data_IF_382402819188
#
_entry.id   IF_382402819188
#
_cell.length_a   1.000
_cell.length_b   1.000
_cell.length_c   1.000
_cell.angle_alpha   90.00
_cell.angle_beta   90.00
_cell.angle_gamma   90.00
#
_symmetry.space_group_name_H-M   'P 1'
#
loop_
_entity.id
_entity.type
_entity.pdbx_description
1 polymer ?
#
# COMPACT_ATOMS: atom_id res chain seq x y z
N UNK A 1 26.27 74.42 21.95
CA UNK A 1 25.79 73.79 22.72
C UNK A 1 24.48 73.31 22.36
N UNK A 2 23.86 72.14 22.71
CA UNK A 2 23.09 71.05 22.32
C UNK A 2 21.71 71.02 23.15
N UNK A 3 20.88 71.09 22.19
CA UNK A 3 18.98 71.15 22.66
C UNK A 3 18.68 70.05 21.75
N UNK A 4 18.79 68.54 22.85
CA UNK A 4 17.84 67.03 22.62
C UNK A 4 16.83 67.50 21.82
N UNK A 5 16.82 66.11 20.47
CA UNK A 5 15.57 66.14 19.98
C UNK A 5 15.15 64.64 20.51
N UNK A 6 13.63 64.81 21.00
CA UNK A 6 13.24 63.55 21.11
C UNK A 6 13.21 62.03 20.00
N UNK A 7 13.10 60.78 20.25
CA UNK A 7 13.34 60.06 19.48
C UNK A 7 11.68 58.65 19.83
N UNK A 8 10.89 58.71 18.49
CA UNK A 8 9.73 57.99 18.44
C UNK A 8 10.45 56.66 18.06
N UNK A 9 9.86 56.22 19.12
CA UNK A 9 9.67 54.69 19.52
C UNK A 9 9.13 53.92 18.53
N UNK A 10 9.08 53.33 17.38
CA UNK A 10 8.74 52.42 16.43
C UNK A 10 8.96 50.99 17.05
N UNK A 11 8.18 50.58 16.91
CA UNK A 11 7.74 49.07 17.41
C UNK A 11 8.33 48.51 15.78
N UNK A 12 9.28 47.50 15.65
CA UNK A 12 9.74 47.06 14.63
C UNK A 12 8.98 45.49 15.14
N UNK A 13 8.10 44.95 14.06
CA UNK A 13 7.71 43.94 13.62
C UNK A 13 8.83 43.06 12.97
N UNK A 14 9.57 42.26 13.73
CA UNK A 14 10.55 41.17 13.01
C UNK A 14 10.23 39.96 12.35
N UNK A 15 10.29 40.31 11.21
CA UNK A 15 10.17 39.01 9.93
C UNK A 15 11.76 38.69 9.65
N UNK A 16 11.84 37.28 10.19
CA UNK A 16 13.26 36.63 9.59
C UNK A 16 13.16 35.44 9.90
N UNK A 17 12.50 34.27 9.10
CA UNK A 17 14.11 33.83 8.23
C UNK A 17 14.07 32.16 8.46
N UNK A 18 13.83 31.23 7.98
CA UNK A 18 14.19 29.84 7.70
C UNK A 18 13.97 29.15 6.36
N UNK A 19 15.07 29.56 5.54
CA UNK A 19 16.31 28.78 5.35
C UNK A 19 15.86 27.58 4.54
N UNK A 20 16.35 28.15 2.96
CA UNK A 20 16.35 27.05 2.07
C UNK A 20 16.36 25.25 2.58
N UNK A 21 15.82 24.94 1.37
CA UNK A 21 16.01 23.51 1.45
C UNK A 21 15.88 23.49 -0.57
N UNK A 22 17.81 23.22 -1.02
CA UNK A 22 18.02 21.91 -0.87
C UNK A 22 17.76 21.14 -1.66
N UNK A 23 18.58 20.95 -2.84
CA UNK A 23 18.74 20.46 -3.94
C UNK A 23 19.06 18.81 -3.41
N UNK A 24 18.57 18.22 -4.44
CA UNK A 24 18.96 16.62 -4.43
C UNK A 24 20.02 16.85 -4.41
N UNK A 25 20.69 15.98 -3.68
CA UNK A 25 22.19 15.53 -3.60
C UNK A 25 22.09 14.30 -2.59
N UNK A 26 22.48 13.27 -2.59
CA UNK A 26 22.88 11.63 -1.60
C UNK A 26 23.75 12.80 -0.61
N UNK A 27 23.37 11.83 0.53
CA UNK A 27 24.43 11.07 1.24
C UNK A 27 24.58 10.31 1.53
N UNK A 28 25.26 9.22 1.68
CA UNK A 28 25.99 8.61 3.01
C UNK A 28 26.97 9.42 3.61
N UNK A 29 26.55 10.00 4.40
CA UNK A 29 27.69 11.02 5.39
C UNK A 29 27.16 10.46 6.46
N UNK A 30 29.11 10.38 7.13
CA UNK A 30 29.26 9.77 8.03
C UNK A 30 28.77 11.58 9.12
N UNK A 31 28.46 11.42 10.24
CA UNK A 31 28.76 11.88 11.68
C UNK A 31 28.87 13.71 11.38
N UNK A 32 28.03 14.09 12.25
CA UNK A 32 28.17 15.42 12.41
C UNK A 32 27.53 14.91 14.31
N UNK A 33 28.40 15.63 14.72
CA UNK A 33 28.38 15.77 16.18
C UNK A 33 27.23 16.79 17.06
N UNK A 34 26.91 15.90 17.91
CA UNK A 34 25.52 17.18 18.20
C UNK A 34 24.38 16.60 19.36
N UNK A 35 23.89 16.52 20.08
CA UNK A 35 23.05 15.96 20.94
C UNK A 35 21.71 16.92 20.68
N UNK A 36 21.12 16.24 19.30
CA UNK A 36 19.51 16.39 19.02
C UNK A 36 19.26 15.02 18.42
N UNK A 37 18.53 14.19 18.97
CA UNK A 37 17.88 12.93 18.66
C UNK A 37 17.28 13.43 17.79
N UNK A 38 16.89 13.24 16.22
CA UNK A 38 16.48 13.41 15.44
C UNK A 38 15.16 12.34 15.91
N UNK A 39 14.02 12.07 16.04
CA UNK A 39 13.25 10.81 17.28
C UNK A 39 12.81 10.06 15.83
N UNK A 40 13.54 8.51 16.49
CA UNK A 40 13.51 7.67 15.54
C UNK A 40 12.26 7.56 15.23
N UNK A 41 12.05 6.89 13.68
CA UNK A 41 11.06 6.87 13.06
C UNK A 41 10.67 5.12 13.75
N UNK A 42 9.70 5.29 14.58
CA UNK A 42 9.37 3.89 15.14
C UNK A 42 8.90 2.68 14.51
N UNK A 43 9.04 1.67 14.91
CA UNK A 43 8.32 0.07 14.45
C UNK A 43 6.98 0.37 14.68
N UNK A 44 6.55 0.28 12.95
CA UNK A 44 5.10 0.59 12.80
C UNK A 44 4.37 1.66 11.64
N UNK A 45 5.96 1.74 11.51
CA UNK A 45 5.50 3.05 9.81
C UNK A 45 5.37 2.06 8.98
N UNK A 46 4.70 2.85 7.81
CA UNK A 46 4.52 1.85 6.31
C UNK A 46 4.17 2.52 5.22
N UNK A 47 4.19 2.24 4.10
CA UNK A 47 3.63 2.78 2.50
C UNK A 47 2.55 1.67 2.38
N UNK A 48 1.55 2.10 2.28
CA UNK A 48 0.32 0.91 2.06
C UNK A 48 -0.19 0.88 0.71
N UNK A 49 -0.59 -0.19 -0.36
CA UNK A 49 -1.52 0.45 -1.33
C UNK A 49 -2.09 -0.42 -1.51
N UNK A 50 -3.90 -0.41 -1.05
CA UNK A 50 -4.57 -1.48 -0.62
C UNK A 50 -5.32 -1.06 -2.13
N UNK A 51 -5.10 -2.62 -2.96
CA UNK A 51 -5.85 -2.49 -4.59
C UNK A 51 -7.24 -3.13 -4.50
N UNK A 52 -8.12 -2.09 -5.50
CA UNK A 52 -9.47 -2.79 -5.66
C UNK A 52 -9.26 -3.77 -7.43
N UNK A 53 -10.66 -4.88 -7.24
CA UNK A 53 -10.29 -5.27 -8.23
C UNK A 53 -10.89 -4.85 -9.84
N UNK A 54 -10.93 -3.55 -9.52
CA UNK A 54 -10.79 -2.45 -10.47
C UNK A 54 -9.80 -1.73 -11.19
N UNK A 55 -8.81 -2.03 -10.35
CA UNK A 55 -7.15 -1.40 -10.59
C UNK A 55 -7.25 -0.62 -10.03
N UNK A 56 -8.26 0.22 -9.12
CA UNK A 56 -8.03 1.22 -8.07
C UNK A 56 -7.17 0.93 -7.05
N UNK A 57 -6.77 2.00 -6.05
CA UNK A 57 -6.02 1.69 -5.08
C UNK A 57 -6.19 2.66 -3.76
N UNK A 58 -6.24 2.18 -2.39
CA UNK A 58 -6.25 3.28 -1.72
C UNK A 58 -4.86 3.37 -1.21
N UNK A 59 -3.98 4.42 -1.47
CA UNK A 59 -2.77 4.70 -1.19
C UNK A 59 -2.44 5.47 0.17
N UNK A 60 -1.62 4.50 1.18
CA UNK A 60 -1.37 4.88 2.41
C UNK A 60 -0.48 5.14 3.03
N UNK A 61 0.37 6.52 3.74
CA UNK A 61 1.38 6.21 4.67
C UNK A 61 1.17 6.58 6.16
N UNK A 62 1.68 5.56 7.01
CA UNK A 62 1.65 5.23 7.99
C UNK A 62 2.37 5.63 9.07
N UNK A 63 2.51 6.52 9.69
CA UNK A 63 3.66 7.34 10.53
C UNK A 63 3.02 7.10 12.02
N UNK A 64 4.47 6.07 12.41
CA UNK A 64 4.23 6.15 14.30
C UNK A 64 5.40 7.20 14.68
N UNK A 65 4.72 7.47 16.00
CA UNK A 65 5.24 8.75 17.15
C UNK A 65 5.76 8.10 18.55
N UNK A 66 7.01 8.31 18.89
CA UNK A 66 6.78 8.31 20.49
C UNK A 66 6.40 9.25 21.08
N UNK A 67 5.17 9.54 21.70
CA UNK A 67 4.91 10.78 22.45
C UNK A 67 5.45 10.48 24.23
N UNK A 68 6.63 9.89 24.32
CA UNK A 68 7.00 9.75 25.53
C UNK A 68 7.54 11.06 26.58
N UNK A 69 7.40 12.53 25.86
CA UNK A 69 7.88 13.46 26.11
C UNK A 69 7.15 14.75 25.46
N UNK A 70 6.69 15.87 26.79
CA UNK A 70 5.80 16.58 26.92
C UNK A 70 6.00 17.54 25.23
N UNK A 71 7.12 17.91 24.81
CA UNK A 71 7.26 19.06 23.89
C UNK A 71 6.67 18.15 22.28
N UNK A 72 7.01 16.08 22.23
CA UNK A 72 6.21 15.89 21.20
C UNK A 72 4.93 15.27 21.69
N UNK A 73 4.40 15.32 22.46
CA UNK A 73 2.99 15.47 22.57
C UNK A 73 2.68 16.73 22.44
N UNK A 74 2.97 17.68 22.71
CA UNK A 74 2.31 18.79 22.24
C UNK A 74 2.75 19.35 20.92
N UNK A 75 3.10 18.94 20.22
CA UNK A 75 3.92 18.88 18.83
C UNK A 75 2.66 17.77 17.70
N UNK A 76 2.60 16.87 18.47
CA UNK A 76 1.12 15.89 17.90
C UNK A 76 -0.03 16.69 17.77
N UNK A 77 -0.22 16.99 19.58
CA UNK A 77 -1.30 17.94 19.37
C UNK A 77 -1.70 18.74 18.35
N UNK A 78 -0.44 19.69 17.89
CA UNK A 78 -1.04 20.86 16.92
C UNK A 78 -1.68 20.44 15.50
N UNK A 79 -0.23 18.73 15.02
CA UNK A 79 -0.73 18.28 14.19
C UNK A 79 -2.00 17.70 14.30
N UNK A 80 -2.86 17.49 15.35
CA UNK A 80 -4.11 16.68 15.04
C UNK A 80 -5.00 17.50 15.29
N UNK A 81 -4.88 19.16 15.78
CA UNK A 81 -5.44 19.91 15.37
C UNK A 81 -5.94 20.78 14.15
N UNK A 82 -4.85 20.78 13.70
CA UNK A 82 -4.13 21.33 11.92
C UNK A 82 -3.72 20.13 10.98
N UNK A 83 -4.54 19.32 10.83
CA UNK A 83 -4.04 18.13 9.76
C UNK A 83 -3.92 18.75 8.23
N UNK A 84 -4.02 19.77 7.90
CA UNK A 84 -4.23 20.61 6.43
C UNK A 84 -2.88 20.82 6.14
N UNK A 85 -2.05 20.86 6.63
CA UNK A 85 -0.70 21.45 6.49
C UNK A 85 0.30 20.03 5.54
N UNK A 86 -0.48 18.92 6.31
CA UNK A 86 0.33 17.61 6.35
C UNK A 86 -0.74 16.76 4.97
N UNK A 87 -1.90 16.93 5.22
CA UNK A 87 -2.74 16.44 4.01
C UNK A 87 -2.48 17.10 2.32
N UNK A 88 -1.96 18.62 2.51
CA UNK A 88 -1.96 19.61 1.53
C UNK A 88 -0.58 19.13 0.37
N UNK A 89 0.13 18.94 1.56
CA UNK A 89 1.88 18.26 0.63
C UNK A 89 1.62 16.77 0.33
N UNK A 90 0.70 16.00 0.88
CA UNK A 90 0.51 14.47 0.77
C UNK A 90 -0.52 14.41 -0.42
N UNK A 91 -1.28 15.37 -1.23
CA UNK A 91 -1.93 15.66 -2.15
C UNK A 91 -1.35 16.31 -3.03
N UNK A 92 -0.37 17.49 -2.86
CA UNK A 92 0.32 17.87 -3.96
C UNK A 92 1.31 16.65 -4.14
N UNK A 93 1.98 16.22 -3.26
CA UNK A 93 2.76 14.48 -4.28
C UNK A 93 2.51 13.50 -4.72
N UNK A 94 1.18 13.17 -4.32
CA UNK A 94 0.47 12.15 -4.92
C UNK A 94 0.08 12.08 -6.65
N UNK A 95 -0.35 13.59 -6.31
CA UNK A 95 -0.81 14.27 -8.19
C UNK A 95 0.45 14.23 -8.44
N UNK A 96 1.50 14.69 -8.20
CA UNK A 96 2.52 14.78 -9.34
C UNK A 96 3.30 13.72 -9.66
N UNK A 97 3.20 12.21 -8.49
CA UNK A 97 3.20 11.41 -9.00
C UNK A 97 2.72 10.13 -9.78
N UNK A 98 1.64 10.76 -9.28
CA UNK A 98 0.22 10.16 -10.66
C UNK A 98 0.57 10.58 -11.91
N UNK A 99 0.62 12.07 -12.13
CA UNK A 99 0.48 12.42 -13.19
C UNK A 99 1.75 11.98 -14.11
N UNK A 100 3.15 11.79 -13.53
CA UNK A 100 4.42 11.27 -13.78
C UNK A 100 4.30 9.60 -14.48
N UNK A 101 3.04 8.72 -13.48
CA UNK A 101 3.13 7.30 -13.80
C UNK A 101 2.41 6.90 -14.61
N UNK A 102 1.13 7.88 -14.72
CA UNK A 102 0.34 8.08 -16.18
C UNK A 102 0.97 8.24 -17.62
N UNK A 103 1.70 9.55 -17.71
CA UNK A 103 2.71 9.81 -18.53
C UNK A 103 3.66 8.41 -19.12
N UNK A 104 4.30 7.92 -18.51
CA UNK A 104 5.33 6.68 -18.64
C UNK A 104 3.93 5.74 -18.94
N UNK A 105 3.10 5.07 -18.61
CA UNK A 105 2.38 4.07 -18.92
C UNK A 105 1.33 4.32 -19.58
N UNK A 106 1.24 5.44 -20.34
CA UNK A 106 0.05 5.47 -21.23
C UNK A 106 -0.82 5.53 -20.81
N UNK A 107 -1.73 5.42 -19.34
CA UNK A 107 -2.70 5.25 -18.88
C UNK A 107 -3.15 6.47 -17.99
N UNK A 108 -4.70 6.78 -18.36
CA UNK A 108 -5.28 7.63 -17.37
C UNK A 108 -5.18 7.10 -15.93
N UNK A 109 -4.79 7.62 -15.13
CA UNK A 109 -4.91 7.74 -13.25
C UNK A 109 -5.32 9.67 -12.93
N UNK A 110 -5.53 8.94 -11.80
CA UNK A 110 -6.00 10.34 -10.92
C UNK A 110 -5.90 10.00 -9.52
N UNK A 111 -5.87 10.65 -8.57
CA UNK A 111 -5.65 11.15 -7.00
C UNK A 111 -7.00 11.73 -6.53
N UNK A 112 -7.85 11.07 -5.51
CA UNK A 112 -8.50 11.86 -4.97
C UNK A 112 -8.97 11.88 -3.74
N UNK A 113 -9.64 12.25 -2.90
CA UNK A 113 -10.21 11.69 -1.53
C UNK A 113 -9.13 11.80 -0.40
N UNK A 114 -8.15 12.86 -0.91
CA UNK A 114 -6.92 13.12 0.54
C UNK A 114 -7.23 12.92 1.82
N UNK A 115 -6.63 12.72 2.98
CA UNK A 115 -7.31 12.85 4.12
C UNK A 115 -5.76 12.29 4.96
N UNK A 116 -5.88 12.73 6.24
CA UNK A 116 -5.48 12.67 7.08
C UNK A 116 -6.46 12.02 8.76
N UNK A 117 -5.97 10.90 9.57
CA UNK A 117 -6.08 10.43 10.22
C UNK A 117 -5.23 10.52 11.55
N UNK A 118 -5.33 10.97 12.41
CA UNK A 118 -4.93 11.44 13.72
C UNK A 118 -5.07 10.77 14.82
N UNK A 119 -4.12 9.60 15.35
CA UNK A 119 -4.73 8.96 16.58
C UNK A 119 -3.79 8.75 17.77
N UNK A 120 -3.79 8.74 19.10
CA UNK A 120 -2.89 8.32 19.83
C UNK A 120 -3.63 7.75 21.06
N UNK A 121 -2.53 6.78 21.39
CA UNK A 121 -2.94 5.92 22.78
C UNK A 121 -1.50 5.16 23.35
N UNK A 122 -1.62 5.51 24.84
CA UNK A 122 -0.92 5.00 25.39
C UNK A 122 0.91 4.98 25.15
N UNK A 123 0.80 6.88 24.81
CA UNK A 123 2.10 7.58 24.89
C UNK A 123 2.65 7.34 23.40
N UNK A 124 1.84 6.38 22.12
CA UNK A 124 1.90 6.53 20.98
C UNK A 124 0.88 7.23 19.98
N UNK A 125 1.57 7.96 18.94
CA UNK A 125 0.63 8.84 18.37
C UNK A 125 1.04 8.14 16.68
N UNK A 126 0.01 8.30 16.24
CA UNK A 126 -0.71 7.08 14.81
C UNK A 126 -1.03 8.46 13.68
N UNK A 127 -0.12 9.04 12.61
CA UNK A 127 -0.92 9.59 11.64
C UNK A 127 -1.40 8.86 10.30
N UNK A 128 -2.23 8.54 9.63
CA UNK A 128 -2.31 7.90 8.56
C UNK A 128 -3.25 8.86 7.54
N UNK A 129 -2.11 9.43 7.00
CA UNK A 129 -2.21 10.12 5.43
C UNK A 129 -2.91 8.96 4.32
N UNK A 130 -4.18 9.52 3.44
CA UNK A 130 -4.47 8.59 2.58
C UNK A 130 -5.04 8.84 1.64
N UNK A 131 -5.30 8.15 0.15
CA UNK A 131 -5.15 8.67 -0.88
C UNK A 131 -5.93 7.83 -1.68
N UNK A 132 -7.22 8.09 -2.51
CA UNK A 132 -7.82 7.33 -3.65
C UNK A 132 -6.69 7.41 -4.69
N UNK A 133 -6.12 6.81 -5.52
CA UNK A 133 -5.77 6.52 -6.59
C UNK A 133 -6.41 5.37 -8.02
N UNK A 134 -7.14 6.20 -8.58
CA UNK A 134 -7.84 5.81 -9.80
C UNK A 134 -6.79 5.01 -10.70
N UNK A 135 -7.21 3.73 -11.42
CA UNK A 135 -6.19 3.01 -12.19
C UNK A 135 -4.91 2.60 -11.73
N UNK A 136 -4.59 2.53 -10.78
CA UNK A 136 -3.04 2.88 -9.99
C UNK A 136 -2.74 1.30 -11.04
N UNK A 137 -3.03 0.18 -10.43
CA UNK A 137 -2.70 -1.26 -11.16
C UNK A 137 -3.36 -1.31 -12.69
N UNK A 138 -3.21 -2.25 -13.40
CA UNK A 138 -3.11 -2.45 -15.15
C UNK A 138 -3.98 -3.57 -14.66
N UNK A 139 -4.76 -3.48 -15.35
CA UNK A 139 -6.16 -5.05 -14.79
C UNK A 139 -5.90 -5.62 -16.62
N UNK A 140 -5.10 -6.98 -16.20
CA UNK A 140 -5.17 -7.82 -17.24
C UNK A 140 -6.38 -9.06 -17.11
N UNK A 141 -7.26 -9.15 -17.77
CA UNK A 141 -8.46 -10.16 -17.58
C UNK A 141 -8.63 -9.79 -16.01
N UNK A 142 -8.42 -10.91 -15.22
CA UNK A 142 -8.68 -10.94 -14.26
C UNK A 142 -7.24 -10.62 -12.86
N UNK A 143 -5.98 -10.39 -13.52
CA UNK A 143 -5.23 -9.90 -12.55
C UNK A 143 -5.03 -8.49 -12.99
N UNK A 144 -4.60 -8.32 -11.40
CA UNK A 144 -4.17 -6.64 -11.20
C UNK A 144 -2.44 -6.79 -11.51
N UNK A 145 -1.81 -5.70 -11.92
CA UNK A 145 -0.37 -5.67 -12.26
C UNK A 145 -0.37 -4.28 -11.61
N UNK A 146 0.79 -4.07 -10.43
CA UNK A 146 1.14 -3.20 -9.84
C UNK A 146 2.61 -3.20 -10.75
N UNK A 147 2.95 -2.11 -11.34
CA UNK A 147 4.54 -2.22 -12.14
C UNK A 147 5.19 -0.64 -11.17
N UNK A 148 6.50 -0.88 -11.38
CA UNK A 148 7.60 0.47 -10.58
C UNK A 148 6.87 1.13 -10.15
N UNK A 149 6.09 1.77 -8.87
CA UNK A 149 5.86 2.94 -8.82
C UNK A 149 6.32 3.70 -7.64
N UNK A 150 6.48 5.03 -8.52
CA UNK A 150 6.57 6.19 -7.40
C UNK A 150 8.30 6.62 -7.61
N UNK A 151 8.94 6.08 -8.60
CA UNK A 151 10.56 6.73 -9.03
C UNK A 151 10.92 5.64 -9.56
N UNK A 152 11.63 5.16 -10.65
CA UNK A 152 13.12 4.65 -11.05
C UNK A 152 13.98 4.52 -9.84
N UNK A 153 14.61 3.05 -9.62
CA UNK A 153 14.76 3.08 -8.80
C UNK A 153 14.41 3.13 -7.00
N UNK A 154 13.04 3.15 -6.66
CA UNK A 154 12.45 3.07 -5.29
C UNK A 154 12.94 2.33 -4.64
N UNK A 155 13.58 2.90 -3.45
CA UNK A 155 14.19 2.32 -2.34
C UNK A 155 13.10 3.11 -1.11
N UNK A 156 12.36 2.03 -0.42
CA UNK A 156 11.42 2.57 0.61
C UNK A 156 12.03 2.79 1.53
N UNK A 157 11.88 4.00 2.32
CA UNK A 157 12.64 4.28 3.69
C UNK A 157 11.87 3.62 4.70
N UNK A 158 11.07 2.55 4.49
CA UNK A 158 9.95 1.75 5.72
C UNK A 158 9.62 0.79 4.94
N UNK A 159 8.67 -0.05 5.39
CA UNK A 159 7.96 -1.28 4.95
C UNK A 159 7.02 -1.14 3.73
N UNK A 160 7.17 -1.52 2.75
CA UNK A 160 6.12 -1.58 1.69
C UNK A 160 5.25 -2.52 1.53
N UNK A 161 4.20 -2.32 1.85
CA UNK A 161 3.08 -3.16 1.49
C UNK A 161 1.80 -3.26 0.42
N UNK A 162 1.61 -3.90 -0.47
CA UNK A 162 0.77 -4.56 -1.15
C UNK A 162 -0.51 -5.07 -0.33
N UNK A 163 -1.47 -4.99 -0.79
CA UNK A 163 -2.74 -5.40 0.05
C UNK A 163 -3.52 -5.94 -1.21
N UNK A 164 -3.88 -7.04 -1.60
CA UNK A 164 -4.51 -7.30 -2.48
C UNK A 164 -6.02 -7.32 -2.37
N UNK A 165 -7.27 -7.20 -3.29
CA UNK A 165 -8.21 -7.53 -3.00
C UNK A 165 -8.88 -9.13 -2.59
N UNK A 166 -10.24 -8.84 -1.85
CA UNK A 166 -10.45 -10.18 -1.25
C UNK A 166 -10.32 -11.14 -2.10
N UNK A 167 -10.22 -12.58 -1.71
CA UNK A 167 -10.23 -13.95 -2.75
C UNK A 167 -8.89 -13.39 -3.81
N UNK A 168 -7.95 -12.45 -3.70
CA UNK A 168 -6.63 -12.62 -4.40
C UNK A 168 -5.76 -13.23 -3.93
N UNK A 169 -4.74 -13.49 -4.87
CA UNK A 169 -3.32 -13.99 -4.05
C UNK A 169 -1.96 -13.55 -5.25
N UNK A 170 -0.75 -13.55 -4.47
CA UNK A 170 0.15 -12.57 -5.26
C UNK A 170 0.56 -13.83 -6.17
N UNK A 171 0.53 -13.99 -7.36
CA UNK A 171 0.45 -14.64 -8.64
C UNK A 171 2.47 -14.51 -9.02
N UNK A 172 2.34 -13.58 -9.09
CA UNK A 172 4.24 -13.31 -9.40
C UNK A 172 4.35 -11.87 -8.92
N UNK A 173 5.78 -11.65 -8.25
CA UNK A 173 6.54 -10.42 -8.18
C UNK A 173 8.01 -10.73 -8.99
N UNK A 174 8.52 -9.39 -9.24
CA UNK A 174 10.12 -9.22 -10.04
C UNK A 174 10.86 -8.81 -8.73
N UNK A 175 10.21 -8.75 -7.60
CA UNK A 175 11.14 -8.52 -6.41
C UNK A 175 10.38 -9.28 -5.37
N UNK A 176 11.09 -10.68 -4.88
CA UNK A 176 10.61 -11.58 -4.01
C UNK A 176 10.14 -10.91 -3.06
N UNK A 177 8.75 -10.73 -2.59
CA UNK A 177 8.30 -10.17 -1.53
C UNK A 177 9.01 -11.27 0.23
N UNK A 178 9.33 -10.23 1.30
CA UNK A 178 10.23 -10.39 2.15
C UNK A 178 8.27 -11.66 3.24
N UNK A 179 7.42 -10.83 3.27
CA UNK A 179 6.75 -11.79 3.54
C UNK A 179 5.03 -11.92 2.91
N UNK A 180 4.87 -13.15 2.50
CA UNK A 180 3.41 -12.78 2.19
C UNK A 180 2.37 -13.37 3.37
N UNK A 181 1.33 -13.35 3.20
CA UNK A 181 0.46 -13.55 4.48
C UNK A 181 -0.88 -13.48 3.75
N UNK A 182 -1.87 -14.30 4.40
CA UNK A 182 -3.69 -14.04 3.54
C UNK A 182 -4.26 -13.81 5.04
N UNK A 183 -5.15 -12.99 5.33
CA UNK A 183 -6.50 -13.08 5.97
C UNK A 183 -7.40 -13.87 5.84
N UNK A 184 -7.17 -15.27 6.33
CA UNK A 184 -8.16 -16.21 6.39
C UNK A 184 -7.66 -17.05 5.11
N UNK A 185 -8.57 -17.89 4.94
CA UNK A 185 -8.96 -19.07 3.79
C UNK A 185 -9.58 -18.57 2.55
N UNK A 186 -9.94 -16.34 2.95
CA UNK A 186 -10.39 -16.66 1.48
C UNK A 186 -10.19 -14.53 1.58
N UNK A 187 -9.75 -14.49 3.16
CA UNK A 187 -9.74 -12.89 3.00
C UNK A 187 -7.75 -12.28 2.27
N UNK A 188 -7.99 -11.10 2.04
CA UNK A 188 -7.05 -10.26 1.28
C UNK A 188 -5.81 -11.08 1.77
N UNK A 189 -4.87 -11.05 0.48
CA UNK A 189 -3.76 -10.67 0.43
C UNK A 189 -2.65 -10.02 0.36
N UNK A 190 -1.61 -10.45 1.73
CA UNK A 190 -0.89 -9.12 1.72
C UNK A 190 0.98 -9.67 1.42
N UNK A 191 1.52 -8.81 0.50
CA UNK A 191 2.73 -8.88 0.26
C UNK A 191 3.64 -7.84 0.80
N UNK A 192 5.37 -8.11 1.48
CA UNK A 192 5.38 -7.00 2.41
C UNK A 192 6.93 -7.11 1.95
N UNK A 193 7.56 -6.09 1.78
CA UNK A 193 8.78 -5.87 1.60
C UNK A 193 9.54 -4.74 2.29
N UNK A 194 10.88 -5.04 3.19
CA UNK A 194 11.52 -4.25 4.40
C UNK A 194 11.71 -2.87 3.61
N UNK A 195 12.40 -2.00 4.63
CA UNK A 195 12.75 -0.51 4.64
C UNK A 195 14.28 -0.89 3.85
N UNK A 196 14.60 -0.39 2.89
CA UNK A 196 16.37 -0.42 1.88
C UNK A 196 16.22 -1.38 1.12
N UNK A 197 14.72 -2.44 0.40
CA UNK A 197 14.59 -3.06 -0.22
C UNK A 197 14.90 -2.48 -1.91
N UNK A 198 15.60 -2.60 -2.88
CA UNK A 198 15.71 -2.10 -4.34
C UNK A 198 15.03 -2.72 -5.14
N UNK A 199 13.74 -1.98 -5.24
CA UNK A 199 12.32 -2.00 -5.85
C UNK A 199 12.59 -1.46 -7.40
N UNK A 200 14.16 -1.67 -7.97
CA UNK A 200 13.89 -1.26 -9.15
C UNK A 200 13.34 -2.51 -10.42
N UNK A 201 13.11 -1.69 -11.50
CA UNK A 201 12.07 -3.05 -12.40
C UNK A 201 11.26 -3.64 -11.57
N UNK A 202 10.48 -3.08 -10.45
CA UNK A 202 9.50 -3.45 -9.40
C UNK A 202 8.04 -3.92 -10.14
N UNK A 203 7.64 -5.18 -10.26
CA UNK A 203 5.76 -5.55 -10.82
C UNK A 203 5.69 -6.48 -9.80
N UNK A 204 4.29 -6.21 -9.25
CA UNK A 204 3.73 -7.56 -8.68
C UNK A 204 2.29 -7.60 -9.23
N UNK A 205 2.47 -8.98 -9.37
CA UNK A 205 0.88 -9.31 -9.96
C UNK A 205 -0.16 -9.90 -9.08
N UNK A 206 -1.42 -9.97 -8.69
CA UNK A 206 -2.45 -10.52 -8.12
C UNK A 206 -3.53 -11.07 -8.93
N UNK A 207 -4.12 -11.85 -8.18
CA UNK A 207 -4.85 -12.81 -9.45
C UNK A 207 -5.75 -13.65 -8.46
N UNK A 208 -7.08 -14.36 -8.76
CA UNK A 208 -8.13 -14.39 -7.76
C UNK A 208 -6.87 -15.88 -7.52
N UNK A 209 -7.46 -16.51 -6.43
CA UNK A 209 -7.01 -17.47 -5.76
C UNK A 209 -7.68 -18.88 -6.62
N UNK A 210 -7.09 -19.08 -7.63
CA UNK A 210 -7.77 -20.20 -8.18
C UNK A 210 -8.57 -21.47 -7.17
N UNK A 211 -10.16 -21.40 -6.67
CA UNK A 211 -10.23 -22.32 -6.05
C UNK A 211 -10.37 -23.55 -6.57
N UNK A 212 -9.43 -24.41 -6.21
CA UNK A 212 -8.78 -25.49 -6.89
C UNK A 212 -9.89 -26.10 -7.37
N UNK A 213 -9.88 -26.31 -8.69
CA UNK A 213 -10.95 -26.90 -9.77
C UNK A 213 -10.64 -28.34 -9.48
N UNK A 214 -11.37 -29.19 -8.98
CA UNK A 214 -10.86 -30.27 -8.90
C UNK A 214 -11.05 -30.25 -10.92
N UNK A 215 -9.93 -30.58 -11.35
CA UNK A 215 -9.57 -31.98 -12.54
C UNK A 215 -10.13 -32.23 -12.16
N UNK A 216 -11.56 -32.51 -12.96
CA UNK A 216 -11.87 -33.94 -13.77
C UNK A 216 -11.25 -34.09 -14.53
N UNK A 217 -10.11 -35.20 -13.44
CA UNK A 217 -8.43 -36.05 -14.24
C UNK A 217 -9.22 -36.36 -15.53
N UNK A 218 -9.04 -36.18 -16.52
CA UNK A 218 -9.11 -36.69 -17.93
C UNK A 218 -8.95 -38.22 -17.52
N UNK A 219 -9.95 -39.09 -17.38
CA UNK A 219 -10.36 -40.58 -17.36
C UNK A 219 -8.84 -40.56 -18.29
N UNK A 220 -8.11 -41.48 -18.10
CA UNK A 220 -7.34 -42.25 -19.37
C UNK A 220 -8.45 -43.90 -20.04
N UNK A 221 -9.14 -43.28 -20.95
CA UNK A 221 -9.47 -44.76 -21.57
C UNK A 221 -8.56 -45.35 -21.99
N UNK A 222 -8.17 -46.73 -21.26
CA UNK A 222 -8.28 -47.15 -22.61
C UNK A 222 -8.99 -48.84 -22.31
N UNK A 223 -9.44 -49.28 -23.10
CA UNK A 223 -9.53 -50.87 -23.85
C UNK A 223 -11.01 -51.55 -22.98
N UNK A 224 -12.27 -51.46 -23.30
CA UNK A 224 -13.00 -52.98 -22.66
C UNK A 224 -12.43 -54.04 -23.35
N UNK A 225 -12.52 -55.05 -21.81
CA UNK A 225 -13.15 -56.53 -22.63
C UNK A 225 -14.21 -56.48 -21.58
N UNK A 226 -15.23 -57.59 -22.16
CA UNK A 226 -16.12 -58.63 -22.01
C UNK A 226 -15.94 -59.20 -20.77
N UNK A 227 -16.50 -59.22 -19.33
CA UNK A 227 -17.08 -60.75 -19.02
C UNK A 227 -18.07 -60.22 -17.69
N UNK A 228 -19.14 -61.22 -18.15
CA UNK A 228 -20.65 -60.89 -17.00
C UNK A 228 -20.08 -61.99 -15.88
N UNK A 229 -20.90 -61.33 -14.97
CA UNK A 229 -21.90 -61.91 -13.49
C UNK A 229 -22.56 -61.42 -12.82
N UNK A 230 -23.28 -61.43 -12.80
CA UNK A 230 -24.54 -61.24 -11.73
C UNK A 230 -24.79 -60.54 -10.40
N UNK A 231 -25.96 -59.84 -10.80
CA UNK A 231 -26.78 -59.58 -9.78
C UNK A 231 -28.39 -60.07 -9.75
N UNK A 232 -29.21 -60.73 -9.32
CA UNK A 232 -30.49 -61.17 -8.84
C UNK A 232 -31.14 -60.18 -9.69
N UNK A 233 -32.28 -60.23 -10.31
CA UNK A 233 -33.53 -61.53 -9.96
C UNK A 233 -34.81 -60.74 -9.40
N UNK A 234 -35.85 -61.10 -9.99
CA UNK A 234 -37.25 -60.40 -9.42
C UNK A 234 -38.04 -59.37 -10.03
N UNK A 235 -38.99 -59.42 -10.94
CA UNK A 235 -39.79 -59.08 -11.09
C UNK A 235 -40.45 -59.35 -12.69
N UNK A 236 -41.65 -60.20 -11.54
CA UNK A 236 -42.30 -61.19 -12.58
C UNK A 236 -43.31 -61.38 -14.13
N UNK A 237 -43.29 -61.71 -15.08
CA UNK A 237 -44.03 -61.89 -15.54
C UNK A 237 -45.25 -62.42 -15.41
N UNK A 238 -46.41 -62.08 -15.73
CA UNK A 238 -47.79 -62.22 -15.56
C UNK A 238 -48.03 -61.88 -17.47
N UNK A 239 -48.32 -62.58 -18.06
CA UNK A 239 -49.04 -63.83 -18.11
C UNK A 239 -49.99 -63.60 -19.05
N UNK A 240 -50.20 -63.54 -20.32
CA UNK A 240 -51.50 -63.30 -21.15
C UNK A 240 -50.93 -63.73 -22.37
N UNK A 241 -52.29 -65.23 -22.88
CA UNK A 241 -52.51 -65.80 -23.84
C UNK A 241 -51.57 -66.97 -24.65
N UNK A 242 -51.93 -67.82 -25.16
CA UNK A 242 -53.01 -68.21 -25.75
C UNK A 242 -54.08 -70.00 -25.84
N UNK A 243 -55.43 -69.50 -26.03
CA UNK A 243 -55.70 -70.22 -27.11
C UNK A 243 -56.48 -69.60 -27.60
#
# INVERSE_FOLDING_TARGET
>A
MIRSRGRIVAVAAAVASVAVIGAFLAPGVAALDGPGTEPAVEEGSSFVVALDADGDATVALVLTYDLADADDEAAFEELRERPENVTDRFDDRMTRIAERTAAETGREMSVSDVRAEVESTDGTGVVRLSATWANLAAVDGDRLVVSEPFESAFRPDRPFVLVAPDGYVLADATVEADATTRTDGTGAAIAEWSPGTDLSGFSAAFAPAETGGVTEGSLPTPLVPTLALLAAGLLGYAGWRRA
#
